data_IF_653269712838
#
_entry.id   IF_653269712838
#
_cell.length_a   1.000
_cell.length_b   1.000
_cell.length_c   1.000
_cell.angle_alpha   90.00
_cell.angle_beta   90.00
_cell.angle_gamma   90.00
#
_symmetry.space_group_name_H-M   'P 1'
#
loop_
_entity.id
_entity.type
_entity.pdbx_description
1 polymer ?
#
# COMPACT_ATOMS: atom_id res chain seq x y z
N UNK A 1 -16.80 -11.42 -10.47
CA UNK A 1 -16.50 -11.10 -11.87
C UNK A 1 -15.80 -12.13 -12.65
N UNK A 2 -16.52 -12.67 -13.56
CA UNK A 2 -15.83 -13.74 -14.17
C UNK A 2 -14.14 -13.68 -14.59
N UNK A 3 -13.34 -14.13 -14.33
CA UNK A 3 -11.88 -13.98 -14.71
C UNK A 3 -11.48 -13.83 -16.26
N UNK A 4 -12.89 -14.25 -16.70
CA UNK A 4 -12.78 -14.50 -18.38
C UNK A 4 -12.89 -12.88 -19.22
N UNK A 5 -13.26 -11.63 -18.77
CA UNK A 5 -12.62 -10.63 -19.39
C UNK A 5 -11.36 -9.68 -19.78
N UNK A 6 -10.21 -11.01 -18.69
CA UNK A 6 -8.34 -10.35 -19.11
C UNK A 6 -8.11 -11.00 -20.01
N UNK A 7 -8.69 -11.95 -20.54
CA UNK A 7 -7.56 -12.93 -21.68
C UNK A 7 -7.56 -12.47 -23.10
N UNK A 8 -8.17 -11.44 -23.12
CA UNK A 8 -7.30 -10.92 -24.51
C UNK A 8 -7.15 -9.54 -24.83
N UNK A 9 -6.42 -9.06 -23.67
CA UNK A 9 -5.18 -7.78 -24.60
C UNK A 9 -3.80 -8.17 -24.98
N UNK A 10 -3.64 -7.89 -26.33
CA UNK A 10 -2.45 -8.02 -26.75
C UNK A 10 -1.82 -6.60 -26.01
N UNK A 11 -0.64 -7.07 -24.78
CA UNK A 11 -0.16 -6.23 -23.81
C UNK A 11 0.87 -6.03 -24.09
N UNK A 12 0.66 -4.38 -24.30
CA UNK A 12 2.07 -3.66 -25.21
C UNK A 12 3.10 -3.43 -24.02
N UNK A 13 2.56 -4.14 -22.41
CA UNK A 13 4.13 -4.74 -21.56
C UNK A 13 4.23 -5.99 -21.24
N UNK A 14 5.38 -5.71 -21.18
CA UNK A 14 5.64 -7.23 -20.59
C UNK A 14 6.20 -7.27 -18.69
N UNK A 15 6.06 -8.45 -19.01
CA UNK A 15 6.41 -8.86 -17.52
C UNK A 15 7.03 -8.41 -16.67
N UNK A 16 8.64 -8.42 -17.77
CA UNK A 16 9.63 -8.26 -16.85
C UNK A 16 9.55 -6.50 -16.70
N UNK A 17 9.10 -5.75 -17.76
CA UNK A 17 8.62 -4.34 -17.60
C UNK A 17 7.78 -3.96 -16.43
N UNK A 18 6.47 -4.53 -16.44
CA UNK A 18 5.73 -4.61 -15.21
C UNK A 18 6.56 -4.84 -13.54
N UNK A 19 7.38 -5.94 -13.78
CA UNK A 19 8.35 -6.12 -12.41
C UNK A 19 9.61 -4.94 -12.11
N UNK A 20 9.62 -4.46 -13.35
CA UNK A 20 10.59 -3.75 -13.32
C UNK A 20 10.17 -2.09 -12.76
N UNK A 21 8.94 -1.81 -13.27
CA UNK A 21 8.22 -0.68 -12.78
C UNK A 21 8.09 -0.90 -11.61
N UNK A 22 7.29 -1.99 -10.88
CA UNK A 22 7.34 -2.15 -9.17
C UNK A 22 8.58 -1.94 -8.87
N UNK A 23 9.70 -2.87 -9.07
CA UNK A 23 11.35 -2.12 -8.78
C UNK A 23 11.36 -0.69 -8.21
N UNK A 24 11.28 -0.15 -9.48
CA UNK A 24 11.30 1.89 -9.79
C UNK A 24 10.22 2.28 -9.10
N UNK A 25 9.02 1.91 -8.83
CA UNK A 25 8.48 2.55 -7.69
C UNK A 25 8.65 2.46 -6.40
N UNK A 26 9.13 1.15 -5.89
CA UNK A 26 9.68 1.03 -4.86
C UNK A 26 10.79 2.01 -4.71
N UNK A 27 11.60 2.43 -5.43
CA UNK A 27 12.71 3.29 -5.69
C UNK A 27 12.09 4.57 -5.47
N UNK A 28 11.67 4.87 -6.17
CA UNK A 28 10.99 6.19 -5.59
C UNK A 28 10.48 6.48 -4.86
N UNK A 29 9.35 5.37 -4.04
CA UNK A 29 9.11 5.64 -2.72
C UNK A 29 10.25 6.15 -1.72
N UNK A 30 11.36 4.83 -1.40
CA UNK A 30 12.05 5.23 -0.74
C UNK A 30 13.41 6.47 -0.86
N UNK A 31 13.30 6.46 -1.91
CA UNK A 31 15.10 7.12 -1.97
C UNK A 31 14.69 8.70 -1.56
N UNK A 32 13.85 9.35 -2.04
CA UNK A 32 13.50 11.01 -1.08
C UNK A 32 13.79 10.63 0.34
N UNK A 33 13.37 9.90 1.15
CA UNK A 33 13.46 9.69 2.60
C UNK A 33 14.97 9.37 3.37
N UNK A 34 16.19 9.64 2.24
CA UNK A 34 17.91 9.43 2.41
C UNK A 34 17.71 10.63 1.52
N UNK A 35 17.49 10.88 0.50
CA UNK A 35 18.70 12.03 -0.54
C UNK A 35 18.25 13.71 -0.08
N UNK A 36 16.27 13.64 0.68
CA UNK A 36 15.95 14.66 0.92
C UNK A 36 16.28 15.40 2.41
N UNK A 37 17.39 16.46 2.52
CA UNK A 37 18.07 17.14 3.67
C UNK A 37 16.54 17.05 4.39
N UNK A 38 15.22 17.42 4.48
CA UNK A 38 13.92 17.96 5.17
C UNK A 38 13.62 16.42 5.84
N UNK A 39 13.59 14.98 4.99
CA UNK A 39 13.46 14.19 5.10
C UNK A 39 14.06 13.32 6.07
N UNK A 40 15.70 13.56 5.73
CA UNK A 40 16.59 12.40 6.07
C UNK A 40 16.73 12.52 7.67
N UNK A 41 17.14 11.26 8.14
CA UNK A 41 17.44 10.92 9.24
C UNK A 41 19.09 11.55 10.01
N UNK A 42 18.87 11.53 11.19
CA UNK A 42 20.65 12.09 12.17
C UNK A 42 20.24 11.74 13.44
N UNK A 43 21.82 11.27 14.03
CA UNK A 43 22.15 10.79 15.06
C UNK A 43 21.41 12.38 15.74
N UNK A 44 20.91 13.63 15.53
CA UNK A 44 20.62 14.70 16.27
C UNK A 44 19.48 15.00 15.95
N UNK A 45 18.38 14.14 14.94
CA UNK A 45 17.42 14.39 14.36
C UNK A 45 16.19 13.12 14.27
N UNK A 46 15.79 12.97 15.04
CA UNK A 46 14.71 11.84 15.80
C UNK A 46 13.75 11.67 14.23
N UNK A 47 13.59 10.75 14.39
CA UNK A 47 12.04 10.61 12.89
C UNK A 47 10.75 10.37 13.55
N UNK A 48 11.13 10.94 14.94
CA UNK A 48 9.32 11.63 15.73
C UNK A 48 9.26 13.08 15.78
N UNK A 49 10.21 13.78 15.12
CA UNK A 49 10.72 15.17 15.12
C UNK A 49 8.97 16.14 14.49
N UNK A 50 8.02 16.41 14.47
CA UNK A 50 7.20 16.76 13.34
C UNK A 50 7.64 17.54 12.37
N UNK A 51 8.81 18.27 12.35
CA UNK A 51 9.09 18.68 11.05
C UNK A 51 10.00 17.15 10.01
N UNK A 52 10.39 16.77 10.87
CA UNK A 52 10.68 15.42 9.95
C UNK A 52 9.58 14.43 9.32
N UNK A 53 8.69 14.64 10.42
CA UNK A 53 7.40 13.52 9.85
C UNK A 53 6.73 14.53 8.97
N UNK A 54 6.53 15.44 9.04
CA UNK A 54 5.89 16.31 7.82
C UNK A 54 7.01 16.89 6.40
N UNK A 55 8.21 15.78 6.45
CA UNK A 55 8.68 16.39 5.57
C UNK A 55 8.53 14.96 4.35
N UNK A 56 8.84 13.79 5.19
CA UNK A 56 8.75 12.77 4.79
C UNK A 56 7.35 12.29 4.28
N UNK A 57 6.15 12.61 5.18
CA UNK A 57 5.12 12.53 4.80
C UNK A 57 4.76 13.47 3.30
N UNK A 58 4.89 14.31 2.78
CA UNK A 58 5.24 15.01 1.68
C UNK A 58 5.96 14.12 0.64
N UNK A 59 7.11 13.89 1.19
CA UNK A 59 8.06 13.04 0.01
C UNK A 59 7.36 12.37 -0.12
N UNK A 60 6.69 10.98 0.45
CA UNK A 60 5.87 9.33 -0.02
C UNK A 60 4.62 10.03 -0.36
N UNK A 61 3.75 11.19 0.03
CA UNK A 61 2.93 11.56 -0.96
C UNK A 61 2.81 11.89 -2.24
N UNK A 62 3.76 12.93 -2.62
CA UNK A 62 4.01 12.72 -4.00
C UNK A 62 4.97 11.76 -4.72
N UNK A 63 5.26 10.95 -4.00
CA UNK A 63 6.10 9.62 -4.55
C UNK A 63 4.93 9.00 -5.24
N UNK A 64 4.25 8.70 -4.50
CA UNK A 64 2.91 7.76 -4.46
C UNK A 64 1.77 8.27 -5.60
N UNK A 65 1.94 9.56 -5.61
CA UNK A 65 0.80 10.05 -6.52
C UNK A 65 1.45 9.95 -7.82
N UNK A 66 2.40 10.06 -7.98
CA UNK A 66 3.21 10.23 -9.41
C UNK A 66 3.20 9.21 -9.60
N UNK A 67 3.87 7.92 -9.16
CA UNK A 67 3.34 6.83 -9.44
C UNK A 67 2.39 6.18 -9.75
N UNK A 68 0.95 6.37 -8.59
CA UNK A 68 -0.35 6.45 -9.37
C UNK A 68 -0.87 6.94 -10.50
N UNK A 69 -0.04 8.05 -10.80
CA UNK A 69 -0.63 8.94 -12.40
C UNK A 69 0.08 8.25 -13.36
N UNK A 70 1.38 7.59 -13.15
CA UNK A 70 2.23 7.04 -14.49
C UNK A 70 0.80 5.67 -14.59
N UNK A 71 0.99 4.95 -13.61
CA UNK A 71 0.25 3.50 -14.02
C UNK A 71 -1.30 4.31 -14.41
N UNK A 72 -2.02 4.99 -14.18
CA UNK A 72 -3.00 5.37 -14.49
C UNK A 72 -3.19 6.11 -16.23
N UNK A 73 -2.31 6.49 -16.44
CA UNK A 73 -1.82 6.73 -17.69
C UNK A 73 -1.62 5.87 -19.10
N UNK A 74 -0.52 4.56 -18.70
CA UNK A 74 0.10 3.43 -19.00
C UNK A 74 -1.41 2.68 -19.46
N UNK A 75 -2.20 2.30 -18.03
CA UNK A 75 -3.85 2.16 -18.15
C UNK A 75 -4.73 2.64 -19.09
N UNK A 76 -4.73 3.89 -18.95
CA UNK A 76 -5.45 4.61 -20.18
C UNK A 76 -4.61 4.53 -21.43
N UNK A 77 -3.77 4.13 -21.57
CA UNK A 77 -3.34 3.99 -23.51
C UNK A 77 -2.97 2.81 -23.87
N UNK A 78 -3.41 2.38 -22.97
CA UNK A 78 -2.97 0.39 -23.17
C UNK A 78 -4.91 -0.17 -23.38
N UNK A 79 -5.60 0.28 -22.69
CA UNK A 79 -6.90 -0.09 -22.14
C UNK A 79 -7.97 0.28 -24.04
N UNK A 80 -8.06 -0.18 -24.66
CA UNK A 80 -8.75 1.09 -25.87
C UNK A 80 -10.55 0.95 -24.98
N UNK A 81 -10.54 2.31 -25.35
CA UNK A 81 -11.75 2.49 -24.62
C UNK A 81 -13.17 1.70 -26.25
N UNK A 82 -13.42 0.77 -26.01
CA UNK A 82 -14.72 -0.33 -26.68
C UNK A 82 -15.84 0.82 -27.36
N UNK A 83 -15.41 1.53 -28.10
CA UNK A 83 -16.12 2.45 -28.60
C UNK A 83 -17.48 1.70 -28.46
N UNK A 84 -18.44 2.55 -27.49
CA UNK A 84 -19.98 2.09 -27.33
C UNK A 84 -20.27 2.16 -28.74
N UNK A 85 -20.99 1.77 -29.68
CA UNK A 85 -21.64 1.46 -30.75
C UNK A 85 -22.43 3.28 -30.54
N UNK A 86 -22.66 3.71 -31.76
CA UNK A 86 -23.22 5.39 -32.21
C UNK A 86 -24.39 4.90 -31.64
N UNK A 87 -25.10 5.37 -31.22
CA UNK A 87 -26.60 5.56 -30.77
C UNK A 87 -27.05 5.72 -29.29
N UNK A 88 -26.09 5.93 -28.78
CA UNK A 88 -26.93 6.69 -27.09
C UNK A 88 -26.07 7.69 -26.64
N UNK A 89 -27.16 8.96 -27.07
CA UNK A 89 -26.96 10.46 -26.44
C UNK A 89 -26.89 10.24 -24.80
N UNK A 90 -26.14 10.47 -24.11
CA UNK A 90 -26.43 11.01 -22.34
C UNK A 90 -24.47 11.31 -22.41
N UNK A 91 -24.51 12.57 -22.11
CA UNK A 91 -22.99 13.01 -21.24
C UNK A 91 -23.05 12.91 -20.11
N UNK A 92 -22.41 11.16 -19.62
CA UNK A 92 -21.97 10.75 -18.40
C UNK A 92 -20.25 10.58 -18.61
N UNK A 93 -19.22 10.73 -17.90
CA UNK A 93 -18.06 10.81 -18.20
C UNK A 93 -17.39 9.31 -18.64
N UNK A 94 -16.84 8.91 -19.93
CA UNK A 94 -16.52 7.93 -20.55
C UNK A 94 -16.53 6.73 -19.63
N UNK A 95 -16.88 5.55 -19.98
CA UNK A 95 -16.80 4.13 -19.28
C UNK A 95 -15.25 3.59 -19.68
N UNK A 96 -14.50 4.17 -20.16
CA UNK A 96 -13.14 3.84 -20.10
C UNK A 96 -12.77 4.04 -18.99
N UNK A 97 -12.67 5.48 -18.28
CA UNK A 97 -12.24 6.08 -17.56
C UNK A 97 -12.68 4.84 -15.77
N UNK A 98 -13.58 4.55 -15.80
CA UNK A 98 -14.56 3.84 -14.63
C UNK A 98 -13.23 2.39 -15.08
N UNK A 99 -13.03 1.91 -15.65
CA UNK A 99 -12.33 0.57 -15.84
C UNK A 99 -11.42 1.05 -15.37
N UNK A 100 -10.76 2.17 -15.95
CA UNK A 100 -8.98 2.18 -14.99
C UNK A 100 -9.57 2.55 -13.81
N UNK A 101 -9.78 3.14 -12.98
CA UNK A 101 -10.27 3.24 -11.53
C UNK A 101 -10.82 2.21 -10.83
N UNK A 102 -11.59 1.40 -11.73
CA UNK A 102 -11.80 0.08 -11.56
C UNK A 102 -10.51 -0.91 -11.08
N UNK A 103 -10.06 -1.02 -12.15
CA UNK A 103 -8.40 -2.37 -11.95
C UNK A 103 -7.45 -1.55 -10.83
N UNK A 104 -7.18 -0.43 -10.66
CA UNK A 104 -6.80 0.86 -9.84
C UNK A 104 -7.39 0.19 -8.00
N UNK A 105 -8.72 -0.23 -8.11
CA UNK A 105 -9.45 -0.35 -6.90
C UNK A 105 -10.20 0.91 -6.29
N UNK A 106 -9.61 2.00 -6.98
CA UNK A 106 -9.89 2.97 -6.85
C UNK A 106 -11.65 3.26 -6.89
N UNK A 107 -12.68 2.91 -7.68
CA UNK A 107 -13.98 3.07 -7.38
C UNK A 107 -14.63 1.69 -8.22
N UNK A 108 -15.42 0.73 -7.50
CA UNK A 108 -16.30 1.22 -6.66
C UNK A 108 -15.54 0.87 -5.11
N UNK A 109 -15.62 1.88 -4.43
CA UNK A 109 -14.85 1.62 -3.00
C UNK A 109 -15.08 0.14 -1.98
N UNK A 110 -15.82 -0.45 -2.82
CA UNK A 110 -16.50 -1.83 -2.65
C UNK A 110 -16.77 -2.01 -0.79
N UNK A 111 -17.68 -0.99 -0.39
CA UNK A 111 -17.94 -1.51 1.48
C UNK A 111 -17.98 -2.55 2.03
N UNK A 112 -18.86 -3.61 1.26
CA UNK A 112 -19.53 -4.77 2.09
C UNK A 112 -18.05 -5.97 1.98
N UNK A 113 -17.45 -5.52 0.67
CA UNK A 113 -15.73 -6.26 0.65
C UNK A 113 -15.38 -5.62 1.76
N UNK A 114 -14.59 -4.77 2.03
CA UNK A 114 -13.93 -3.93 2.51
C UNK A 114 -14.34 -4.40 4.44
N UNK A 115 -15.52 -4.86 4.67
CA UNK A 115 -16.20 -4.67 5.34
C UNK A 115 -15.88 -6.80 5.92
N UNK A 116 -16.33 -7.73 4.77
CA UNK A 116 -15.86 -8.81 5.15
C UNK A 116 -13.99 -9.04 5.34
N UNK A 117 -13.49 -8.14 4.59
CA UNK A 117 -12.18 -8.01 4.77
C UNK A 117 -11.34 -7.59 5.91
N UNK A 118 -12.02 -6.55 6.51
CA UNK A 118 -11.86 -6.49 8.20
C UNK A 118 -12.52 -7.51 8.75
N UNK A 119 -13.75 -7.53 9.02
CA UNK A 119 -13.59 -8.44 9.76
C UNK A 119 -12.76 -10.10 10.29
N UNK A 120 -12.22 -10.74 8.43
CA UNK A 120 -11.26 -11.84 8.34
C UNK A 120 -10.36 -11.18 9.28
N UNK A 121 -9.77 -10.18 8.95
CA UNK A 121 -8.49 -9.40 9.94
C UNK A 121 -8.90 -9.68 10.95
N UNK A 122 -9.69 -9.10 11.74
CA UNK A 122 -10.14 -9.10 13.30
C UNK A 122 -10.14 -10.64 14.12
N UNK A 123 -10.54 -11.25 12.98
CA UNK A 123 -10.75 -12.91 13.19
C UNK A 123 -9.30 -13.80 13.06
N UNK A 124 -8.10 -13.25 12.48
CA UNK A 124 -6.72 -13.54 12.51
C UNK A 124 -6.28 -13.12 13.15
N UNK A 125 -6.37 -11.97 13.87
CA UNK A 125 -5.52 -11.26 14.94
C UNK A 125 -6.51 -11.49 16.09
N UNK A 126 -7.95 -12.27 16.55
CA UNK A 126 -8.77 -12.41 17.79
C UNK A 126 -7.83 -11.82 18.75
N UNK A 127 -6.29 -12.98 19.14
CA UNK A 127 -5.94 -13.34 20.03
C UNK A 127 -5.45 -11.58 20.90
N UNK A 128 -4.30 -11.24 19.81
CA UNK A 128 -3.61 -9.98 20.21
C UNK A 128 -4.45 -8.59 20.42
N UNK A 129 -5.88 -8.79 19.81
CA UNK A 129 -6.76 -7.48 19.75
C UNK A 129 -7.70 -7.97 21.32
N UNK A 130 -8.29 -9.16 21.83
CA UNK A 130 -8.47 -9.50 23.13
C UNK A 130 -7.96 -9.27 24.45
N UNK A 131 -6.62 -9.56 24.05
CA UNK A 131 -4.69 -9.11 24.29
C UNK A 131 -4.95 -7.59 24.71
N UNK A 132 -5.18 -6.80 24.24
CA UNK A 132 -4.84 -5.65 24.18
C UNK A 132 -6.25 -4.91 24.56
N UNK A 133 -7.57 -4.78 23.84
CA UNK A 133 -8.63 -4.77 24.50
C UNK A 133 -8.96 -4.89 25.71
N UNK A 134 -8.88 -6.12 26.23
CA UNK A 134 -9.73 -6.14 28.01
C UNK A 134 -8.18 -6.66 28.33
N UNK A 135 -7.01 -7.21 28.55
CA UNK A 135 -6.31 -7.66 29.41
C UNK A 135 -5.66 -6.59 29.49
N UNK A 136 -5.05 -5.27 28.46
CA UNK A 136 -4.36 -4.14 29.06
C UNK A 136 -5.74 -3.16 28.95
N UNK A 137 -6.76 -3.01 28.93
CA UNK A 137 -7.95 -2.32 29.06
C UNK A 137 -8.14 -0.99 28.44
N UNK A 138 -7.63 -1.49 27.25
CA UNK A 138 -7.97 -0.35 26.05
C UNK A 138 -9.29 -0.31 25.68
N UNK A 139 -9.86 -1.54 25.83
CA UNK A 139 -11.28 -0.87 26.17
C UNK A 139 -12.29 0.34 26.60
N UNK A 140 -11.60 1.00 27.95
CA UNK A 140 -11.93 1.90 28.79
C UNK A 140 -11.45 3.26 28.17
N UNK A 141 -10.61 3.13 26.91
CA UNK A 141 -9.92 4.45 26.38
C UNK A 141 -10.56 4.68 25.03
N UNK A 142 -11.10 3.66 24.72
CA UNK A 142 -12.33 3.74 22.96
C UNK A 142 -13.69 3.91 23.62
N UNK A 143 -13.61 3.78 25.13
CA UNK A 143 -15.16 4.59 25.87
C UNK A 143 -14.98 6.15 25.49
N UNK A 144 -13.77 6.57 25.45
CA UNK A 144 -13.74 8.17 25.73
C UNK A 144 -12.91 8.32 24.66
N UNK A 145 -13.07 7.42 23.50
CA UNK A 145 -12.65 8.15 21.77
C UNK A 145 -10.96 8.52 21.92
N UNK A 146 -10.19 8.11 23.08
CA UNK A 146 -9.17 8.47 23.54
C UNK A 146 -8.04 7.95 22.05
N UNK A 147 -8.50 6.78 21.37
CA UNK A 147 -7.56 6.52 20.38
C UNK A 147 -7.96 7.57 18.97
N UNK A 148 -9.13 7.98 18.74
CA UNK A 148 -9.25 8.64 17.74
C UNK A 148 -8.41 10.01 18.04
N UNK A 149 -8.89 10.84 19.22
CA UNK A 149 -7.84 11.76 19.88
C UNK A 149 -6.47 12.03 19.42
N UNK A 150 -6.14 10.41 19.53
CA UNK A 150 -4.69 10.68 19.46
C UNK A 150 -4.23 10.28 18.19
N UNK A 151 -5.10 10.12 17.37
CA UNK A 151 -5.00 9.77 15.81
C UNK A 151 -4.72 11.27 15.50
N UNK A 152 -5.70 12.32 15.56
CA UNK A 152 -5.99 13.46 15.17
C UNK A 152 -4.66 14.68 15.77
N UNK A 153 -4.30 14.24 17.47
CA UNK A 153 -3.08 15.25 17.76
C UNK A 153 -1.59 14.73 18.16
N UNK A 154 -1.50 13.36 17.45
CA UNK A 154 0.25 13.01 17.82
C UNK A 154 0.10 12.32 16.09
N UNK A 155 1.40 13.23 15.68
CA UNK A 155 1.81 12.90 14.44
C UNK A 155 2.48 11.85 13.76
N UNK A 156 2.93 11.15 15.55
CA UNK A 156 3.74 10.02 14.79
C UNK A 156 2.81 8.50 15.08
N UNK A 157 1.43 8.89 15.95
CA UNK A 157 0.23 7.94 15.28
C UNK A 157 -0.16 8.09 13.97
N UNK A 158 -0.96 9.46 13.79
CA UNK A 158 -1.32 9.55 12.22
C UNK A 158 -0.64 9.08 11.08
N UNK A 159 0.52 9.42 11.48
CA UNK A 159 1.52 9.02 9.96
C UNK A 159 1.63 7.41 9.63
N UNK A 160 1.55 6.86 11.12
CA UNK A 160 1.96 4.92 11.02
C UNK A 160 0.53 4.79 10.95
N UNK A 161 -0.68 5.39 11.55
CA UNK A 161 -2.41 4.59 11.19
C UNK A 161 -2.94 4.98 10.06
N UNK A 162 -2.69 6.07 9.73
CA UNK A 162 -3.07 6.67 8.11
C UNK A 162 -2.08 6.78 6.90
N UNK A 163 -1.24 7.56 7.37
CA UNK A 163 -0.47 7.84 6.10
C UNK A 163 -0.02 6.89 5.39
N UNK A 164 0.99 5.46 6.31
CA UNK A 164 1.33 4.87 5.78
C UNK A 164 0.69 3.87 4.95
N UNK A 165 -0.52 3.40 5.69
CA UNK A 165 -1.40 2.60 4.91
C UNK A 165 -1.87 2.98 3.51
N UNK A 166 -1.99 4.27 3.81
CA UNK A 166 -2.82 4.38 2.68
C UNK A 166 -1.57 4.38 1.61
N UNK A 167 -0.59 5.32 1.97
CA UNK A 167 0.50 5.67 0.84
C UNK A 167 1.00 4.30 0.41
N UNK A 168 1.40 3.60 1.62
CA UNK A 168 1.98 2.23 0.87
C UNK A 168 0.84 1.20 -0.15
N UNK A 169 -0.28 0.79 0.52
CA UNK A 169 -1.15 -0.13 -0.28
C UNK A 169 -1.97 1.04 -2.03
N UNK A 170 -1.68 2.72 -1.86
CA UNK A 170 -1.80 3.06 -3.33
C UNK A 170 -0.56 2.37 -4.15
N UNK A 171 0.73 2.59 -3.55
CA UNK A 171 1.37 2.47 -4.39
C UNK A 171 1.30 0.97 -4.90
N UNK A 172 2.02 0.24 -3.92
CA UNK A 172 2.41 -1.65 -3.91
C UNK A 172 1.23 -2.14 -4.70
N UNK A 173 -0.19 -2.07 -4.18
CA UNK A 173 -1.82 -2.01 -4.84
C UNK A 173 -2.10 -1.75 -6.46
N UNK A 174 -2.77 -0.87 -5.92
CA UNK A 174 -3.64 0.39 -6.57
C UNK A 174 -2.58 0.80 -8.16
N UNK A 175 -1.50 0.65 -7.71
CA UNK A 175 -0.49 0.96 -9.07
C UNK A 175 0.32 -0.01 -9.42
N UNK A 176 0.71 -0.66 -8.52
CA UNK A 176 2.05 -1.62 -8.95
C UNK A 176 0.87 -3.11 -9.32
N UNK A 177 0.04 -3.37 -9.02
CA UNK A 177 -1.00 -4.79 -9.27
C UNK A 177 -1.65 -4.90 -10.84
N UNK A 178 -2.45 -3.82 -10.91
CA UNK A 178 -3.00 -3.50 -12.77
C UNK A 178 -1.78 -3.76 -13.22
N UNK A 179 -0.71 -3.01 -13.46
CA UNK A 179 0.46 -2.79 -14.46
C UNK A 179 0.48 -4.89 -14.62
N UNK A 180 0.81 -5.68 -13.25
CA UNK A 180 1.17 -7.24 -13.40
C UNK A 180 0.16 -7.82 -14.39
N UNK A 181 -1.02 -7.05 -13.89
CA UNK A 181 -1.95 -7.94 -14.47
C UNK A 181 -2.37 -7.53 -16.13
N UNK A 182 -1.64 -6.54 -16.51
CA UNK A 182 -1.87 -5.60 -17.53
C UNK A 182 -1.10 -7.10 -18.27
N UNK A 183 0.18 -6.91 -18.02
CA UNK A 183 1.42 -7.89 -18.51
C UNK A 183 0.91 -9.50 -18.33
N UNK A 184 -0.28 -9.68 -18.00
CA UNK A 184 -0.35 -10.62 -18.07
C UNK A 184 1.03 -11.79 -17.12
N UNK A 185 0.96 -11.73 -15.93
CA UNK A 185 1.32 -11.91 -14.86
C UNK A 185 0.82 -12.84 -14.31
N UNK A 186 1.13 -14.03 -13.76
CA UNK A 186 0.41 -15.30 -13.17
C UNK A 186 0.17 -14.82 -11.67
N UNK A 187 -1.16 -14.93 -11.14
CA UNK A 187 -1.76 -14.31 -10.15
C UNK A 187 -1.36 -15.38 -9.01
N UNK A 188 -0.44 -16.52 -9.37
CA UNK A 188 0.12 -16.89 -8.13
C UNK A 188 1.30 -16.31 -8.25
N UNK A 189 2.37 -15.75 -9.13
CA UNK A 189 3.65 -14.84 -9.27
C UNK A 189 2.83 -13.56 -8.69
N UNK A 190 1.85 -13.11 -9.08
CA UNK A 190 1.71 -11.62 -8.30
C UNK A 190 1.04 -11.61 -6.82
N UNK A 191 0.75 -12.65 -6.54
CA UNK A 191 0.44 -12.66 -4.66
C UNK A 191 1.74 -12.78 -4.41
N UNK A 192 2.57 -13.89 -4.81
CA UNK A 192 3.67 -14.32 -3.68
C UNK A 192 4.94 -13.48 -4.22
N UNK A 193 5.00 -13.50 -5.19
CA UNK A 193 5.99 -12.45 -5.74
C UNK A 193 6.33 -10.99 -5.49
N UNK A 194 5.43 -10.13 -6.06
CA UNK A 194 4.73 -8.84 -5.58
C UNK A 194 5.35 -8.51 -4.08
N UNK A 195 4.57 -8.77 -3.30
CA UNK A 195 4.91 -8.48 -1.74
C UNK A 195 6.56 -8.77 -1.51
N UNK A 196 7.50 -9.19 -1.86
CA UNK A 196 8.85 -9.53 -2.04
C UNK A 196 9.48 -7.66 -2.24
N UNK A 197 8.84 -7.03 -3.00
CA UNK A 197 9.22 -5.68 -3.39
C UNK A 197 8.48 -4.84 -2.18
N UNK A 198 7.74 -5.12 -1.94
CA UNK A 198 6.71 -4.46 -0.60
C UNK A 198 7.85 -5.12 1.00
N UNK A 199 8.23 -5.60 1.36
CA UNK A 199 8.76 -6.13 1.67
C UNK A 199 10.56 -6.01 2.30
N UNK A 200 11.03 -5.90 0.66
CA UNK A 200 12.05 -4.90 0.18
C UNK A 200 12.12 -3.51 0.89
N UNK A 201 11.11 -2.87 0.23
CA UNK A 201 10.76 -1.37 0.34
C UNK A 201 11.17 -0.91 2.36
N UNK A 202 10.76 -2.00 3.29
CA UNK A 202 11.00 -1.82 4.84
C UNK A 202 12.51 -2.12 4.74
N UNK A 203 13.51 -2.61 4.01
CA UNK A 203 15.21 -2.91 4.42
C UNK A 203 15.58 -1.65 4.78
N UNK A 204 15.19 -0.33 4.63
CA UNK A 204 15.47 0.65 4.69
C UNK A 204 15.15 0.84 6.13
N UNK A 205 14.71 0.62 6.83
CA UNK A 205 14.35 0.93 8.10
C UNK A 205 15.68 -0.08 8.80
N UNK A 206 16.63 -0.59 8.44
CA UNK A 206 17.99 -0.97 8.85
C UNK A 206 19.27 0.10 9.12
N UNK A 207 19.07 0.90 7.69
CA UNK A 207 19.86 2.09 7.97
C UNK A 207 19.46 3.13 9.07
N UNK A 208 18.00 3.15 8.95
CA UNK A 208 17.73 4.34 10.16
C UNK A 208 17.95 3.56 11.38
N UNK A 209 17.46 2.46 11.69
CA UNK A 209 18.10 1.60 12.78
C UNK A 209 19.38 2.06 13.30
N UNK A 210 20.36 1.66 12.70
CA UNK A 210 21.99 1.73 12.29
C UNK A 210 22.53 3.24 13.02
N UNK A 211 21.39 4.27 12.33
CA UNK A 211 21.60 5.77 12.85
C UNK A 211 21.10 5.86 14.42
N UNK A 212 19.55 5.95 14.55
CA UNK A 212 19.34 5.91 16.00
C UNK A 212 19.47 5.11 17.62
N UNK A 213 20.38 4.05 16.71
CA UNK A 213 20.65 3.01 18.12
C UNK A 213 22.25 2.59 17.44
N UNK A 214 23.28 3.51 17.36
CA UNK A 214 24.45 2.94 17.01
C UNK A 214 25.32 1.90 17.77
N UNK A 215 24.90 1.60 18.79
CA UNK A 215 25.47 0.95 20.03
C UNK A 215 25.33 -0.47 20.04
N UNK A 216 23.87 -0.42 19.20
CA UNK A 216 23.26 -1.95 19.51
C UNK A 216 23.69 -2.79 18.48
N UNK A 217 24.27 -4.06 18.55
CA UNK A 217 25.09 -4.55 17.85
C UNK A 217 24.20 -5.33 16.16
N UNK A 218 25.04 -5.19 15.05
CA UNK A 218 25.14 -5.35 14.08
C UNK A 218 24.58 -6.45 13.16
N UNK A 219 24.52 -7.81 14.57
CA UNK A 219 23.95 -8.79 14.33
C UNK A 219 22.20 -8.36 14.63
N UNK A 220 22.16 -8.09 15.85
CA UNK A 220 20.63 -7.68 16.42
C UNK A 220 19.80 -6.51 14.99
N UNK A 221 20.71 -5.67 14.31
CA UNK A 221 19.78 -5.46 13.55
C UNK A 221 19.51 -5.76 12.33
N UNK A 222 20.93 -6.60 12.11
CA UNK A 222 20.33 -7.84 10.58
C UNK A 222 19.09 -8.28 11.10
N UNK A 223 18.84 -9.19 12.19
CA UNK A 223 17.78 -9.89 12.69
C UNK A 223 16.62 -9.32 12.89
N UNK A 224 16.54 -8.24 13.22
CA UNK A 224 15.51 -7.26 12.97
C UNK A 224 15.01 -6.75 12.00
N UNK A 225 15.78 -6.41 10.86
CA UNK A 225 15.41 -6.54 9.37
C UNK A 225 14.77 -7.32 8.79
N UNK A 226 15.59 -8.30 9.04
CA UNK A 226 15.08 -9.86 8.39
C UNK A 226 13.56 -9.89 8.74
N UNK A 227 13.23 -10.09 9.90
CA UNK A 227 11.70 -10.26 10.69
C UNK A 227 11.20 -9.44 9.77
N UNK A 228 11.79 -7.94 10.37
CA UNK A 228 10.49 -6.98 8.79
C UNK A 228 10.36 -7.23 8.06
N UNK A 229 11.50 -7.80 7.59
CA UNK A 229 11.28 -8.13 5.52
C UNK A 229 10.31 -8.94 5.64
N UNK A 230 10.26 -10.21 6.47
CA UNK A 230 9.71 -11.43 6.08
C UNK A 230 8.21 -11.16 6.69
N UNK A 231 8.09 -10.54 7.66
CA UNK A 231 6.91 -10.06 8.39
C UNK A 231 5.70 -9.26 7.47
N UNK A 232 6.43 -8.28 7.10
CA UNK A 232 6.35 -7.49 5.66
C UNK A 232 5.84 -7.59 4.54
N UNK A 233 6.40 -9.16 4.26
CA UNK A 233 6.02 -9.64 2.83
C UNK A 233 5.28 -10.86 3.19
N UNK A 234 4.53 -11.45 4.42
CA UNK A 234 3.54 -12.25 4.46
C UNK A 234 2.51 -11.08 4.51
N UNK A 235 2.49 -10.21 4.80
CA UNK A 235 1.61 -9.45 5.24
C UNK A 235 1.09 -8.87 3.68
N UNK A 236 1.85 -8.57 3.08
CA UNK A 236 1.96 -8.57 1.53
C UNK A 236 1.27 -9.54 0.44
N UNK A 237 1.78 -10.34 1.14
CA UNK A 237 0.75 -11.44 0.33
C UNK A 237 -0.50 -11.69 0.73
N UNK A 238 -1.44 -11.41 1.70
CA UNK A 238 -2.31 -11.49 2.71
C UNK A 238 -3.55 -10.08 1.69
N UNK A 239 -2.36 -8.91 1.89
CA UNK A 239 -3.29 -7.70 1.44
C UNK A 239 -3.07 -8.06 -0.42
N UNK A 240 -2.24 -8.75 -1.13
CA UNK A 240 -2.79 -8.45 -2.37
C UNK A 240 -3.40 -9.73 -2.70
N UNK A 241 -3.82 -10.61 -1.91
CA UNK A 241 -4.94 -11.56 -1.87
C UNK A 241 -5.95 -10.82 -1.93
N UNK A 242 -6.17 -10.06 -0.75
CA UNK A 242 -7.86 -9.55 -0.50
C UNK A 242 -7.53 -8.34 -1.92
N UNK A 243 -6.38 -7.57 -2.28
CA UNK A 243 -7.00 -6.89 -2.87
C UNK A 243 -7.58 -7.57 -4.53
N UNK A 244 -7.33 -8.91 -4.58
CA UNK A 244 -7.20 -9.16 -6.13
C UNK A 244 -8.66 -10.30 -5.91
N UNK A 245 -9.08 -10.27 -4.66
CA UNK A 245 -10.52 -10.76 -4.69
C UNK A 245 -11.48 -9.88 -4.36
N UNK A 246 -11.08 -9.15 -4.03
CA UNK A 246 -12.04 -7.48 -3.73
C UNK A 246 -12.10 -6.27 -4.65
N UNK A 247 -10.98 -6.09 -5.51
CA UNK A 247 -11.37 -5.10 -6.19
C UNK A 247 -10.92 -3.79 -5.46
N UNK A 248 -11.10 -3.85 -4.43
CA UNK A 248 -11.03 -2.63 -3.42
C UNK A 248 -9.97 -2.28 -2.67
N UNK A 249 -9.43 -0.87 -3.26
CA UNK A 249 -8.71 0.01 -2.17
C UNK A 249 -8.56 0.20 -0.58
N UNK A 250 -9.72 0.71 -0.97
CA UNK A 250 -10.60 0.40 0.80
C UNK A 250 -10.36 -0.03 1.62
N UNK A 251 -10.77 -1.38 1.41
CA UNK A 251 -10.93 -2.86 1.94
C UNK A 251 -9.07 -3.28 2.16
N UNK A 252 -8.18 -3.26 1.62
CA UNK A 252 -6.88 -3.14 1.73
C UNK A 252 -6.41 -2.06 3.00
N UNK A 253 -6.87 -0.99 2.55
CA UNK A 253 -6.08 -0.32 3.24
C UNK A 253 -6.80 0.28 4.98
N UNK A 254 -7.99 -0.65 5.04
CA UNK A 254 -8.35 -0.72 6.41
C UNK A 254 -7.91 -2.00 6.96
N UNK A 255 -7.96 -3.20 6.33
CA UNK A 255 -6.69 -4.11 6.46
C UNK A 255 -5.14 -3.92 6.96
N UNK A 256 -4.68 -3.14 6.17
CA UNK A 256 -3.27 -2.63 6.75
C UNK A 256 -3.58 -1.68 8.14
N UNK A 257 -4.17 -1.04 8.10
CA UNK A 257 -4.47 -0.02 9.13
C UNK A 257 -4.63 -0.94 10.92
N UNK A 258 -5.23 -2.48 10.17
CA UNK A 258 -5.28 -2.97 11.66
C UNK A 258 -4.26 -4.20 12.40
N UNK A 259 -3.34 -3.40 11.41
CA UNK A 259 -2.03 -4.10 12.04
C UNK A 259 -1.16 -3.79 13.11
#
# INVERSE_FOLDING_TARGET
MSLAYFYSWHTGLSKAQAYGLLLGYCAIYVLPLHSLLAAKLSPSRSRDDPKVIRARVRAVSFSTTACSLITFFILRQTIPVSDSRPGSASGLPSLGSQSVLHLMGCWPPGLLETAKASLLTVFLFAGPIFECLFLDGVWKQWLRLAPLQRLWNDWPTWRNTVVGPVTEEFLFRSAAVPLLLLADADLKSIIFRSPLVFGLAHVHHFYEFRISQPYTPVSAAIARSAFQFSYTSIFGIYATFIFLRTGSLLAVICVHTTR
#
